data_IF_475549287327
#
_entry.id   IF_475549287327
#
_cell.length_a   1.000
_cell.length_b   1.000
_cell.length_c   1.000
_cell.angle_alpha   90.00
_cell.angle_beta   90.00
_cell.angle_gamma   90.00
#
_symmetry.space_group_name_H-M   'P 1'
#
loop_
_entity.id
_entity.type
_entity.pdbx_description
1 polymer ?
#
# COMPACT_ATOMS: atom_id res chain seq x y z
N UNK A 1 -5.89 -0.63 -22.02
CA UNK A 1 -4.47 0.30 -22.07
C UNK A 1 -3.36 0.31 -21.02
N UNK A 2 -3.84 -0.78 -19.97
CA UNK A 2 -2.73 -0.71 -19.21
C UNK A 2 -1.63 -2.00 -19.57
N UNK A 3 -2.38 -2.46 -19.59
CA UNK A 3 -1.92 -4.06 -20.26
C UNK A 3 -1.23 -4.08 -21.64
N UNK A 4 -1.32 -2.95 -22.44
CA UNK A 4 -0.59 -2.51 -23.59
C UNK A 4 0.88 -1.71 -22.74
N UNK A 5 0.47 -1.16 -22.14
CA UNK A 5 1.72 -0.05 -21.45
C UNK A 5 2.49 -1.30 -20.51
N UNK A 6 2.17 -2.08 -20.29
CA UNK A 6 3.10 -3.41 -19.50
C UNK A 6 4.18 -4.09 -20.64
N UNK A 7 3.11 -4.09 -21.67
CA UNK A 7 3.98 -5.06 -22.82
C UNK A 7 4.86 -4.29 -23.67
N UNK A 8 4.55 -2.82 -23.49
CA UNK A 8 5.36 -2.32 -24.43
C UNK A 8 6.35 -1.41 -23.30
N UNK A 9 6.34 -1.93 -22.26
CA UNK A 9 7.63 -1.01 -21.30
C UNK A 9 8.40 -2.82 -20.34
N UNK A 10 8.13 -3.93 -20.67
CA UNK A 10 8.17 -5.15 -20.02
C UNK A 10 8.99 -5.16 -19.44
N UNK A 11 10.30 -4.96 -19.74
CA UNK A 11 12.35 -4.83 -19.12
C UNK A 11 11.58 -4.12 -17.91
N UNK A 12 11.85 -2.45 -18.13
CA UNK A 12 11.45 -1.43 -16.73
C UNK A 12 10.51 -2.03 -15.91
N UNK A 13 9.02 -2.58 -16.61
CA UNK A 13 8.46 -2.82 -14.85
C UNK A 13 9.15 -4.04 -14.66
N UNK A 14 9.02 -5.21 -14.95
CA UNK A 14 9.55 -6.17 -14.35
C UNK A 14 10.14 -6.22 -13.55
N UNK A 15 11.81 -5.24 -13.84
CA UNK A 15 12.67 -5.08 -13.39
C UNK A 15 12.60 -4.07 -11.42
N UNK A 16 11.82 -3.29 -11.79
CA UNK A 16 11.14 -2.08 -10.88
C UNK A 16 10.33 -3.42 -10.10
N UNK A 17 9.66 -3.87 -10.60
CA UNK A 17 8.94 -5.29 -9.39
C UNK A 17 9.27 -6.00 -9.09
N UNK A 18 10.96 -6.06 -9.13
CA UNK A 18 11.79 -7.15 -8.40
C UNK A 18 12.50 -6.38 -6.84
N UNK A 19 13.04 -5.19 -7.95
CA UNK A 19 13.85 -3.55 -7.36
C UNK A 19 13.17 -3.97 -6.05
N UNK A 20 11.77 -3.30 -6.00
CA UNK A 20 10.92 -2.67 -5.27
C UNK A 20 10.73 -3.32 -3.66
N UNK A 21 10.82 -4.94 -3.56
CA UNK A 21 10.81 -5.50 -2.81
C UNK A 21 11.73 -5.88 -1.65
N UNK A 22 12.63 -6.25 -2.85
CA UNK A 22 14.13 -5.90 -2.25
C UNK A 22 14.53 -4.75 -1.53
N UNK A 23 14.38 -3.58 -2.07
CA UNK A 23 14.94 -1.82 -1.66
C UNK A 23 13.84 -1.56 -0.66
N UNK A 24 12.50 -2.07 -0.22
CA UNK A 24 12.26 -2.08 0.80
C UNK A 24 12.44 -2.78 2.02
N UNK A 25 12.77 -3.76 1.60
CA UNK A 25 13.45 -4.83 2.93
C UNK A 25 15.08 -4.22 3.10
N UNK A 26 15.51 -4.00 2.33
CA UNK A 26 16.59 -3.47 2.56
C UNK A 26 16.91 -2.16 3.38
N UNK A 27 16.03 -0.95 3.06
CA UNK A 27 15.94 0.13 3.18
C UNK A 27 15.54 0.11 4.87
N UNK A 28 14.03 -0.88 5.17
CA UNK A 28 12.97 -0.83 5.95
C UNK A 28 13.48 -1.45 7.61
N UNK A 29 13.56 -3.26 6.69
CA UNK A 29 13.61 -4.31 7.24
C UNK A 29 14.66 -4.10 7.69
N UNK A 30 16.05 -4.43 7.35
CA UNK A 30 17.19 -4.70 7.75
C UNK A 30 17.68 -3.55 8.97
N UNK A 31 17.82 -2.62 8.74
CA UNK A 31 17.94 -1.29 9.68
C UNK A 31 17.24 -1.38 11.10
N UNK A 32 15.67 -1.41 10.74
CA UNK A 32 14.88 -1.64 12.22
C UNK A 32 15.35 -3.12 12.88
N UNK A 33 15.49 -3.92 12.46
CA UNK A 33 15.86 -5.40 12.71
C UNK A 33 17.38 -4.96 13.69
N UNK A 34 17.83 -4.21 13.30
CA UNK A 34 19.13 -3.88 14.21
C UNK A 34 18.77 -3.27 15.47
N UNK A 35 17.44 -2.08 15.31
CA UNK A 35 17.08 -1.60 16.46
C UNK A 35 16.19 -2.26 17.66
N UNK A 36 15.04 -3.35 17.23
CA UNK A 36 14.03 -3.62 17.97
C UNK A 36 14.28 -5.13 17.26
N UNK A 37 15.19 -5.78 18.44
CA UNK A 37 15.49 -7.17 18.37
C UNK A 37 14.10 -8.02 18.08
N UNK A 38 12.94 -8.02 19.49
CA UNK A 38 12.14 -8.28 19.46
C UNK A 38 10.94 -7.55 19.34
N UNK A 39 9.89 -8.54 19.24
CA UNK A 39 8.13 -7.29 19.53
C UNK A 39 8.14 -7.63 20.89
N UNK A 40 7.33 -6.37 21.57
CA UNK A 40 6.60 -6.50 22.90
C UNK A 40 6.20 -8.07 23.32
N UNK A 41 5.45 -8.79 21.92
CA UNK A 41 4.85 -10.44 22.36
C UNK A 41 6.11 -11.01 22.58
N UNK A 42 7.46 -10.80 22.17
CA UNK A 42 8.84 -11.63 22.39
C UNK A 42 9.14 -12.56 21.09
N UNK A 43 8.30 -12.33 19.89
CA UNK A 43 8.45 -12.82 18.77
C UNK A 43 9.67 -12.06 18.52
N UNK A 44 10.10 -12.40 17.85
CA UNK A 44 11.27 -11.82 16.98
C UNK A 44 11.27 -10.95 15.83
N UNK A 45 11.56 -9.80 15.61
CA UNK A 45 11.04 -8.65 15.01
C UNK A 45 11.01 -8.78 13.29
N UNK A 46 11.49 -9.88 12.68
CA UNK A 46 11.80 -10.22 11.46
C UNK A 46 10.21 -11.03 10.73
N UNK A 47 9.78 -11.72 12.14
CA UNK A 47 8.79 -12.50 11.55
C UNK A 47 7.29 -11.57 11.65
N UNK A 48 7.79 -10.73 12.46
CA UNK A 48 6.57 -9.71 13.16
C UNK A 48 6.36 -8.59 12.43
N UNK A 49 7.67 -8.24 11.58
CA UNK A 49 6.88 -7.26 10.51
C UNK A 49 6.75 -7.61 9.22
N UNK A 50 7.15 -8.79 8.74
CA UNK A 50 6.60 -9.09 7.50
C UNK A 50 5.44 -8.85 6.94
N UNK A 51 4.36 -9.64 7.43
CA UNK A 51 3.12 -8.88 7.03
C UNK A 51 2.86 -7.19 6.55
N UNK A 52 3.58 -6.15 7.49
CA UNK A 52 3.64 -4.83 7.49
C UNK A 52 4.22 -4.19 6.18
N UNK A 53 5.82 -5.15 5.84
CA UNK A 53 6.42 -4.89 4.82
C UNK A 53 5.09 -5.21 3.65
N UNK A 54 4.66 -6.22 3.59
CA UNK A 54 3.45 -6.62 2.37
C UNK A 54 2.95 -5.57 2.28
N UNK A 55 1.67 -5.01 3.42
CA UNK A 55 0.99 -4.11 3.42
C UNK A 55 1.76 -2.26 2.72
N UNK A 56 3.34 -2.51 3.31
CA UNK A 56 3.81 -1.28 2.64
C UNK A 56 4.01 -1.20 1.46
N UNK A 57 4.62 -2.30 0.78
CA UNK A 57 5.10 -2.76 -0.70
C UNK A 57 3.21 -2.49 -1.74
N UNK A 58 2.16 -2.95 -1.65
CA UNK A 58 1.15 -2.91 -1.78
C UNK A 58 0.45 -1.42 -1.66
N UNK A 59 0.86 -0.33 -0.36
CA UNK A 59 0.67 0.95 -0.66
C UNK A 59 1.64 1.30 -1.75
N UNK A 60 2.78 1.04 -1.99
CA UNK A 60 3.91 1.73 -2.85
C UNK A 60 3.49 1.73 -3.94
N UNK A 61 2.66 0.25 -4.34
CA UNK A 61 2.55 0.18 -6.17
C UNK A 61 1.07 0.71 -5.98
N UNK A 62 0.42 0.61 -5.38
CA UNK A 62 -1.18 1.86 -5.58
C UNK A 62 -1.19 3.10 -5.85
N UNK A 63 -0.39 3.56 -4.81
CA UNK A 63 -0.48 5.09 -5.34
C UNK A 63 0.24 5.88 -6.98
N UNK A 64 1.23 5.51 -7.79
CA UNK A 64 0.98 5.63 -8.93
C UNK A 64 0.21 5.66 -10.06
N UNK A 65 -0.71 4.49 -9.12
CA UNK A 65 -1.99 3.51 -10.56
C UNK A 65 -3.45 4.41 -9.95
N UNK A 66 -3.25 4.94 -8.98
CA UNK A 66 -4.83 5.82 -8.36
C UNK A 66 -4.60 7.48 -8.00
N UNK A 67 -3.72 7.45 -7.26
CA UNK A 67 -3.46 9.11 -6.92
C UNK A 67 -2.75 9.94 -8.13
N UNK A 68 -1.72 9.35 -8.68
CA UNK A 68 -1.23 10.31 -9.18
C UNK A 68 -1.93 10.31 -10.74
N UNK A 69 -2.54 9.58 -11.08
CA UNK A 69 -3.25 9.05 -12.80
C UNK A 69 -4.87 10.08 -12.71
N UNK A 70 -5.57 9.79 -11.55
CA UNK A 70 -6.64 10.39 -11.46
C UNK A 70 -6.43 12.29 -11.36
N UNK A 71 -5.13 12.64 -10.48
CA UNK A 71 -4.75 14.16 -10.59
C UNK A 71 -4.38 14.53 -12.17
N UNK A 72 -3.51 13.60 -12.63
CA UNK A 72 -3.27 13.55 -14.34
C UNK A 72 -4.56 14.01 -14.79
N UNK A 73 -5.56 12.96 -14.77
CA UNK A 73 -6.53 13.07 -15.79
C UNK A 73 -7.31 14.54 -15.33
N UNK A 74 -7.68 14.82 -14.36
CA UNK A 74 -8.05 16.05 -13.82
C UNK A 74 -7.47 17.06 -14.48
N UNK A 75 -6.19 17.31 -13.66
CA UNK A 75 -5.48 18.84 -13.97
C UNK A 75 -4.97 19.16 -15.65
N UNK A 76 -3.73 17.66 -16.15
CA UNK A 76 -2.91 17.99 -16.70
C UNK A 76 -4.15 17.51 -18.27
N UNK A 77 -4.41 16.65 -18.32
CA UNK A 77 -5.14 15.98 -19.60
C UNK A 77 -6.53 16.84 -19.21
N UNK A 78 -7.29 17.15 -18.30
CA UNK A 78 -8.75 17.73 -18.30
C UNK A 78 -9.99 16.69 -18.83
N UNK A 79 -9.52 15.85 -19.03
CA UNK A 79 -10.74 14.45 -19.45
C UNK A 79 -11.25 13.81 -18.69
N UNK A 80 -11.01 14.10 -17.17
CA UNK A 80 -11.80 13.93 -16.64
C UNK A 80 -13.50 14.24 -16.64
N UNK A 81 -13.67 15.27 -16.83
CA UNK A 81 -14.55 15.76 -16.76
C UNK A 81 -15.52 15.59 -18.46
N UNK A 82 -14.96 15.07 -19.63
CA UNK A 82 -15.46 14.71 -20.83
C UNK A 82 -15.99 12.57 -20.26
N UNK A 83 -14.89 12.32 -19.32
CA UNK A 83 -15.43 11.17 -19.14
C UNK A 83 -16.44 11.23 -18.01
N UNK A 84 -16.88 12.29 -17.47
CA UNK A 84 -17.52 12.27 -16.49
C UNK A 84 -19.57 12.76 -17.29
N UNK A 85 -19.09 13.24 -18.55
CA UNK A 85 -20.54 13.62 -19.35
C UNK A 85 -20.58 12.18 -20.16
N UNK A 86 -19.89 11.09 -20.11
CA UNK A 86 -20.25 10.10 -21.08
C UNK A 86 -21.52 9.22 -20.27
N UNK A 87 -22.39 9.03 -20.97
CA UNK A 87 -23.30 8.15 -20.07
C UNK A 87 -23.36 7.25 -18.85
N UNK A 88 -22.57 6.65 -18.60
CA UNK A 88 -21.62 5.73 -18.26
C UNK A 88 -21.82 6.11 -16.46
N UNK A 89 -22.17 5.24 -15.16
CA UNK A 89 -21.99 5.58 -14.39
C UNK A 89 -20.86 6.13 -13.60
N UNK A 90 -20.53 7.47 -12.81
CA UNK A 90 -19.39 7.61 -12.32
C UNK A 90 -18.86 6.68 -11.19
N UNK A 91 -19.46 6.22 -10.93
CA UNK A 91 -19.21 4.78 -9.58
C UNK A 91 -18.52 3.63 -10.15
N UNK A 92 -18.87 3.49 -11.66
CA UNK A 92 -18.70 2.29 -12.52
C UNK A 92 -16.93 2.45 -12.63
N UNK A 93 -16.77 3.95 -13.26
CA UNK A 93 -15.56 3.86 -13.54
C UNK A 93 -13.91 4.23 -12.46
N UNK A 94 -14.94 4.94 -11.19
CA UNK A 94 -13.77 4.90 -10.06
C UNK A 94 -13.81 3.58 -9.55
N UNK A 95 -14.89 2.42 -9.07
CA UNK A 95 -14.78 1.16 -9.20
C UNK A 95 -13.75 -0.01 -9.94
N UNK A 96 -13.70 0.39 -11.40
CA UNK A 96 -13.23 -0.24 -12.59
C UNK A 96 -12.03 0.40 -12.03
N UNK A 97 -11.65 1.60 -11.97
CA UNK A 97 -9.99 2.05 -11.58
C UNK A 97 -9.63 1.18 -10.18
N UNK A 98 -10.27 1.57 -9.54
CA UNK A 98 -9.89 0.78 -7.88
C UNK A 98 -9.56 -0.65 -8.22
N UNK A 99 -9.99 -1.31 -8.31
CA UNK A 99 -10.09 -3.14 -8.78
C UNK A 99 -9.09 -3.35 -9.35
N UNK A 100 -8.79 -2.52 -11.15
CA UNK A 100 -7.75 -2.92 -11.68
C UNK A 100 -6.63 -2.22 -11.25
N UNK A 101 -6.21 -1.26 -10.26
CA UNK A 101 -5.23 -0.68 -9.42
C UNK A 101 -4.59 -1.72 -8.00
N UNK A 102 -5.58 -2.35 -7.64
CA UNK A 102 -5.86 -3.26 -6.68
C UNK A 102 -5.39 -4.68 -7.00
N UNK A 103 -5.86 -4.91 -7.89
CA UNK A 103 -5.52 -6.48 -8.51
C UNK A 103 -3.75 -6.15 -8.91
N UNK A 104 -3.15 -4.59 -9.64
CA UNK A 104 -1.76 -4.81 -9.92
C UNK A 104 -0.89 -4.98 -8.53
N UNK A 105 -1.29 -4.29 -7.52
CA UNK A 105 -1.22 -4.05 -6.34
C UNK A 105 -0.95 -5.75 -5.40
N UNK A 106 -1.75 -6.40 -5.68
CA UNK A 106 -1.96 -7.85 -5.05
C UNK A 106 -0.84 -8.67 -6.12
N UNK A 107 -0.64 -8.56 -6.99
CA UNK A 107 0.51 -9.40 -7.95
C UNK A 107 1.70 -8.72 -7.53
N UNK A 108 1.88 -7.50 -6.77
CA UNK A 108 3.37 -7.07 -6.49
C UNK A 108 3.41 -7.69 -5.42
N UNK A 109 2.42 -7.44 -4.18
CA UNK A 109 2.55 -8.14 -2.71
C UNK A 109 2.49 -9.48 -2.77
N UNK A 110 2.10 -10.18 -3.38
CA UNK A 110 2.45 -11.76 -3.73
C UNK A 110 3.62 -12.06 -4.16
N UNK A 111 4.66 -11.10 -5.39
CA UNK A 111 5.65 -11.20 -5.63
C UNK A 111 6.74 -10.91 -4.27
N UNK A 112 6.21 -9.80 -3.58
CA UNK A 112 6.92 -10.23 -2.32
C UNK A 112 6.76 -10.69 -1.17
N UNK A 113 5.37 -11.32 -1.13
CA UNK A 113 5.58 -12.55 -0.16
C UNK A 113 6.36 -13.77 -0.27
N UNK A 114 6.77 -14.07 -1.79
CA UNK A 114 7.47 -14.66 -2.32
C UNK A 114 8.75 -14.94 -1.90
N UNK A 115 8.89 -13.81 -2.35
CA UNK A 115 10.71 -12.70 -1.85
C UNK A 115 10.98 -12.93 -0.26
N UNK A 116 9.73 -12.46 0.26
CA UNK A 116 10.46 -12.44 1.94
C UNK A 116 10.34 -13.74 2.59
N UNK A 117 9.36 -14.56 1.81
CA UNK A 117 9.18 -16.18 2.49
C UNK A 117 10.87 -16.63 2.31
N UNK A 118 11.42 -16.28 1.25
CA UNK A 118 12.81 -16.64 0.72
C UNK A 118 14.04 -16.33 2.21
N UNK A 119 13.61 -15.18 2.03
CA UNK A 119 14.36 -14.12 3.06
C UNK A 119 14.67 -14.39 4.68
N UNK A 120 13.46 -14.38 5.03
CA UNK A 120 13.05 -14.72 6.64
C UNK A 120 12.37 -16.19 6.80
N UNK A 121 13.01 -16.86 7.80
CA UNK A 121 12.57 -18.45 8.06
C UNK A 121 11.12 -18.17 8.52
N UNK A 122 9.84 -17.78 7.76
CA UNK A 122 8.77 -17.73 8.08
C UNK A 122 8.07 -18.81 7.77
N UNK A 123 7.18 -19.96 8.85
CA UNK A 123 6.14 -20.88 7.96
C UNK A 123 5.07 -20.47 8.06
N UNK A 124 4.82 -19.84 6.45
CA UNK A 124 3.61 -19.75 6.45
C UNK A 124 2.27 -21.06 5.98
N UNK A 125 1.30 -21.43 6.92
CA UNK A 125 0.69 -22.21 6.63
C UNK A 125 -0.58 -20.90 5.29
N UNK A 126 -1.33 -22.46 4.61
CA UNK A 126 -1.82 -21.88 3.66
C UNK A 126 -3.73 -21.03 4.35
N UNK A 127 -4.08 -21.54 5.93
CA UNK A 127 -4.86 -20.69 6.37
C UNK A 127 -4.23 -19.07 6.40
N UNK A 128 -3.06 -18.94 7.07
CA UNK A 128 -2.66 -17.60 7.06
C UNK A 128 -2.42 -16.70 6.12
N UNK A 129 -2.23 -17.10 5.17
CA UNK A 129 -1.80 -16.40 3.74
C UNK A 129 -3.18 -16.32 3.10
N UNK A 130 -4.19 -17.15 3.26
CA UNK A 130 -5.82 -16.41 2.74
C UNK A 130 -5.90 -15.06 3.66
N UNK A 131 -6.05 -15.71 4.86
CA UNK A 131 -6.54 -14.34 5.82
C UNK A 131 -5.70 -13.01 5.37
N UNK A 132 -3.98 -13.39 5.23
CA UNK A 132 -3.43 -12.18 4.94
C UNK A 132 -4.23 -11.51 3.30
N UNK A 133 -4.63 -12.17 2.82
CA UNK A 133 -4.82 -11.89 1.46
C UNK A 133 -6.18 -10.97 1.80
N UNK A 134 -6.54 -11.53 2.20
CA UNK A 134 -8.35 -11.02 2.55
C UNK A 134 -8.56 -9.30 3.80
N UNK A 135 -7.33 -9.62 4.62
CA UNK A 135 -7.05 -8.04 4.99
C UNK A 135 -6.71 -7.11 4.67
N UNK A 136 -5.36 -7.79 3.43
CA UNK A 136 -4.77 -6.91 2.21
C UNK A 136 -5.69 -6.53 1.46
N UNK A 137 -6.84 -7.00 0.95
CA UNK A 137 -7.63 -6.69 -0.33
C UNK A 137 -8.76 -5.48 0.43
N UNK A 138 -9.41 -5.69 1.90
CA UNK A 138 -9.56 -4.76 2.90
C UNK A 138 -9.10 -3.51 2.70
N UNK A 139 -7.83 -3.38 2.72
CA UNK A 139 -6.61 -2.71 3.37
C UNK A 139 -6.74 -1.86 1.80
N UNK A 140 -6.85 -2.37 0.76
CA UNK A 140 -6.41 -1.87 -0.24
C UNK A 140 -7.71 -0.88 -1.01
N UNK A 141 -8.77 -1.38 -0.68
CA UNK A 141 -9.94 -0.92 -0.83
C UNK A 141 -10.19 0.54 -0.21
N UNK A 142 -9.74 0.46 1.07
CA UNK A 142 -9.98 1.72 2.07
C UNK A 142 -8.78 2.96 1.53
N UNK A 143 -7.60 1.98 1.46
CA UNK A 143 -6.24 3.30 1.12
C UNK A 143 -7.10 3.48 -0.54
N UNK A 144 -7.07 2.91 -1.39
CA UNK A 144 -7.54 3.37 -2.72
C UNK A 144 -8.87 4.26 -2.99
N UNK A 145 -9.90 4.00 -2.09
CA UNK A 145 -10.40 5.27 -1.72
C UNK A 145 -10.36 6.89 -1.20
N UNK A 146 -8.94 6.39 -0.74
CA UNK A 146 -8.23 7.83 0.06
C UNK A 146 -7.39 8.04 -0.93
N UNK A 147 -6.85 8.08 -1.68
CA UNK A 147 -6.19 7.87 -2.61
C UNK A 147 -6.69 9.11 -3.53
N UNK A 148 -8.37 8.29 -4.35
CA UNK A 148 -9.07 8.91 -5.40
C UNK A 148 -9.37 9.94 -4.72
N UNK A 149 -10.13 10.11 -3.27
CA UNK A 149 -10.70 11.47 -2.82
C UNK A 149 -9.55 12.45 -2.34
N UNK A 150 -8.25 11.96 -1.39
CA UNK A 150 -7.62 13.41 -1.91
C UNK A 150 -7.05 13.73 -3.52
N UNK A 151 -6.88 13.01 -4.14
CA UNK A 151 -6.50 13.19 -5.42
C UNK A 151 -7.38 13.90 -6.05
N UNK A 152 -8.78 14.02 -5.95
CA UNK A 152 -9.93 14.85 -6.75
C UNK A 152 -9.92 16.25 -5.72
N UNK A 153 -9.52 16.02 -4.46
CA UNK A 153 -9.66 17.40 -4.10
C UNK A 153 -8.22 18.61 -3.77
N UNK A 154 -7.41 17.80 -4.47
CA UNK A 154 -5.59 19.04 -4.47
C UNK A 154 -6.25 19.39 -6.11
N UNK A 155 -5.96 20.89 -6.24
CA UNK A 155 -5.13 21.35 -7.61
C UNK A 155 -3.66 21.32 -7.79
N UNK A 156 -2.92 21.69 -6.87
CA UNK A 156 -1.77 22.35 -7.46
C UNK A 156 -0.72 20.83 -7.53
N UNK A 157 0.30 20.65 -8.05
CA UNK A 157 1.35 19.45 -8.04
C UNK A 157 2.27 19.68 -6.98
N UNK A 158 2.31 20.91 -5.93
CA UNK A 158 3.37 20.88 -4.45
C UNK A 158 1.91 20.75 -3.60
N UNK A 159 1.20 20.70 -3.76
CA UNK A 159 0.09 20.23 -2.40
C UNK A 159 0.15 18.71 -2.53
N UNK A 160 -0.22 18.56 -3.94
CA UNK A 160 0.00 16.99 -4.06
C UNK A 160 0.91 16.13 -3.45
N UNK A 161 2.46 16.76 -3.87
CA UNK A 161 3.64 15.85 -3.33
C UNK A 161 3.54 16.10 -1.56
N UNK A 162 2.96 17.10 -0.89
CA UNK A 162 3.19 17.43 0.23
C UNK A 162 2.13 16.64 1.38
N UNK A 163 1.11 16.26 0.84
CA UNK A 163 -0.07 15.25 0.97
C UNK A 163 0.09 13.71 1.16
N UNK A 164 0.71 13.49 -0.38
CA UNK A 164 1.51 12.29 0.00
C UNK A 164 2.21 12.01 0.35
N UNK A 165 3.82 12.83 0.92
CA UNK A 165 4.42 12.64 1.87
C UNK A 165 4.09 12.39 3.23
N UNK A 166 2.65 13.54 3.57
CA UNK A 166 2.24 12.95 4.63
C UNK A 166 1.05 11.54 5.08
N UNK A 167 0.47 11.31 4.24
CA UNK A 167 -0.18 9.95 3.72
C UNK A 167 1.18 8.82 3.98
N UNK A 168 2.29 9.10 3.32
CA UNK A 168 2.95 7.92 3.54
C UNK A 168 3.51 8.26 4.87
N UNK A 169 3.81 8.66 5.62
CA UNK A 169 4.72 8.94 7.26
C UNK A 169 3.37 8.03 7.51
N UNK A 170 2.07 8.39 7.35
CA UNK A 170 1.14 7.58 8.42
C UNK A 170 0.92 6.41 8.07
N UNK A 171 1.24 5.96 6.04
CA UNK A 171 1.09 4.59 6.14
C UNK A 171 2.58 3.94 6.92
N UNK A 172 3.80 4.33 7.01
CA UNK A 172 4.86 3.71 7.48
C UNK A 172 4.73 3.53 8.89
N UNK A 173 4.80 4.66 9.56
CA UNK A 173 4.16 4.73 11.12
C UNK A 173 3.10 4.54 12.02
N UNK A 174 2.02 4.85 11.36
CA UNK A 174 0.77 5.28 12.04
C UNK A 174 0.03 3.65 11.91
N UNK A 175 0.00 2.61 10.84
CA UNK A 175 -0.32 1.94 11.13
C UNK A 175 -0.19 0.62 11.90
N UNK A 176 0.89 0.51 12.54
CA UNK A 176 1.30 -0.19 13.25
C UNK A 176 2.63 -1.39 12.45
N UNK A 177 2.57 -0.93 11.34
CA UNK A 177 3.55 -1.87 10.26
C UNK A 177 4.76 -1.84 10.94
N UNK A 178 5.58 -1.37 11.31
CA UNK A 178 7.09 -1.12 11.14
C UNK A 178 7.50 -0.96 13.04
N UNK A 179 5.85 -0.02 13.46
CA UNK A 179 6.09 0.04 14.93
C UNK A 179 4.91 0.02 15.94
N UNK A 180 5.23 -0.98 16.77
CA UNK A 180 3.69 -1.32 17.65
C UNK A 180 3.44 -0.03 18.43
N UNK A 181 2.36 0.03 18.29
CA UNK A 181 1.16 1.02 19.19
C UNK A 181 1.72 1.86 20.17
N UNK A 182 2.01 0.26 20.99
CA UNK A 182 2.51 0.62 22.45
C UNK A 182 3.63 1.45 22.52
N UNK A 183 4.68 1.47 21.57
CA UNK A 183 5.83 2.35 21.66
C UNK A 183 4.97 4.61 21.66
N UNK A 184 4.09 4.71 21.17
CA UNK A 184 3.60 5.67 21.16
C UNK A 184 3.10 6.17 23.11
N UNK A 185 2.78 7.48 22.78
CA UNK A 185 2.09 8.06 23.93
C UNK A 185 0.65 7.65 24.14
N UNK A 186 -0.24 7.68 25.23
CA UNK A 186 -1.21 6.63 25.31
C UNK A 186 -2.44 7.08 24.50
N UNK A 187 -2.50 8.61 24.43
CA UNK A 187 -3.57 9.29 23.65
C UNK A 187 -3.13 9.14 22.40
N UNK A 188 -1.85 9.20 21.80
CA UNK A 188 -2.10 9.04 20.04
C UNK A 188 -2.00 7.55 19.90
N UNK A 189 -1.31 6.59 20.57
CA UNK A 189 -1.63 5.02 20.49
C UNK A 189 -3.61 4.77 20.45
N UNK A 190 -3.88 5.58 21.02
CA UNK A 190 -5.62 5.28 20.92
C UNK A 190 -6.08 5.45 19.47
N UNK A 191 -5.89 7.01 19.26
CA UNK A 191 -6.20 6.98 18.29
C UNK A 191 -5.77 6.59 16.89
N UNK A 192 -4.50 6.03 16.89
CA UNK A 192 -3.72 5.44 16.04
C UNK A 192 -4.35 3.70 15.61
N UNK A 193 -5.04 3.04 16.46
CA UNK A 193 -5.03 2.27 16.50
C UNK A 193 -6.81 2.28 16.17
N UNK A 194 -7.39 2.80 16.24
CA UNK A 194 -9.03 3.36 15.68
C UNK A 194 -8.98 4.01 14.59
N UNK A 195 -7.95 4.44 14.00
CA UNK A 195 -8.42 4.94 12.40
C UNK A 195 -8.35 3.92 11.30
N UNK A 196 -9.16 3.66 10.31
CA UNK A 196 -9.91 2.68 9.57
C UNK A 196 -8.47 1.76 8.59
N UNK A 197 -7.56 2.60 8.46
CA UNK A 197 -6.73 1.76 7.44
C UNK A 197 -5.50 0.85 8.37
N UNK A 198 -5.22 1.28 9.85
CA UNK A 198 -5.12 0.26 10.90
C UNK A 198 -5.73 -0.95 10.65
N UNK A 199 -6.57 -1.50 11.08
CA UNK A 199 -7.73 -2.19 11.54
C UNK A 199 -7.47 -3.39 10.47
N UNK A 200 -7.05 -3.60 9.55
CA UNK A 200 -6.96 -4.97 8.82
C UNK A 200 -5.50 -5.68 9.47
N UNK A 201 -4.57 -4.69 9.51
CA UNK A 201 -3.56 -5.38 9.70
C UNK A 201 -3.42 -5.76 11.64
N UNK A 202 -4.11 -5.04 12.40
CA UNK A 202 -4.50 -5.57 13.70
C UNK A 202 -5.30 -6.82 14.21
N UNK A 203 -6.10 -7.09 13.03
CA UNK A 203 -7.01 -7.86 12.74
C UNK A 203 -5.83 -9.32 12.15
N UNK A 204 -4.99 -8.88 11.62
CA UNK A 204 -3.84 -10.02 10.90
C UNK A 204 -2.81 -10.22 12.11
N UNK A 205 -2.50 -9.71 13.35
CA UNK A 205 -1.55 -9.82 14.40
C UNK A 205 -2.23 -10.42 15.10
#
# INVERSE_FOLDING_TARGET
RRVWLWQNRLIPSVFLLFLLPIFVFAMIGVPLKNVIRYSLAGVSYDIWVFPGLIFILSSLSLYPLLYREFFDLRIHRKVLVNIALTPHSKNKIVFASLVVAGLEALVVASIGTIFYTGLIPIVLTLPNLIFLLCCLVVYLLLLGNLFISVSLLIDTLTTMSLVMFMVFLLILFGNGFLIEFSFFPLGFESFLKWQPLSLPFQSYQ
#
